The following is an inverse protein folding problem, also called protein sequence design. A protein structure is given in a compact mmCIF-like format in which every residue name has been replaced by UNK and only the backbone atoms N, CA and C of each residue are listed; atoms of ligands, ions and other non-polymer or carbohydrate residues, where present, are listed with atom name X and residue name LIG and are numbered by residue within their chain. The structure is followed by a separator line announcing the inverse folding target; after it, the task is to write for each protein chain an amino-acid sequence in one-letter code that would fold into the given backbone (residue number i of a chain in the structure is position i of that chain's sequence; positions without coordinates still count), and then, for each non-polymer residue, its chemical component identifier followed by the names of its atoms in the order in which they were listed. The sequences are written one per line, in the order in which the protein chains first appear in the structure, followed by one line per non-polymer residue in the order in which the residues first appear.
data_IF_695503151910
#
_entry.id   IF_695503151910
#
_cell.length_a   1.000
_cell.length_b   1.000
_cell.length_c   1.000
_cell.angle_alpha   90.00
_cell.angle_beta   90.00
_cell.angle_gamma   90.00
#
_symmetry.space_group_name_H-M   'P 1'
#
loop_
_entity.id
_entity.type
_entity.pdbx_description
1 polymer ?
#
# COMPACT_ATOMS: atom_id res chain seq x y z
N UNK A 1 19.01 24.08 -30.43
CA UNK A 1 18.84 22.76 -30.34
C UNK A 1 20.05 21.72 -29.16
N UNK A 2 20.17 21.87 -28.30
CA UNK A 2 21.05 22.11 -27.34
C UNK A 2 20.37 20.39 -26.74
N UNK A 3 20.87 19.41 -26.59
CA UNK A 3 20.63 18.46 -25.73
C UNK A 3 22.16 18.22 -24.28
N UNK A 4 21.71 18.19 -23.28
CA UNK A 4 22.63 18.68 -21.98
C UNK A 4 23.82 17.27 -22.85
N UNK A 5 24.93 17.15 -21.67
CA UNK A 5 25.94 16.52 -21.78
C UNK A 5 25.65 14.86 -21.42
N UNK A 6 26.01 14.26 -22.39
CA UNK A 6 26.19 12.64 -21.92
C UNK A 6 26.46 12.43 -20.84
N UNK A 7 25.50 11.57 -19.91
CA UNK A 7 25.80 10.89 -18.87
C UNK A 7 26.72 9.56 -19.31
N UNK A 8 27.93 9.44 -19.22
CA UNK A 8 28.39 8.66 -19.49
C UNK A 8 28.13 7.11 -18.75
N UNK A 9 27.31 6.02 -19.40
CA UNK A 9 27.22 5.03 -18.60
C UNK A 9 28.02 4.38 -18.62
N UNK A 10 29.05 3.77 -17.23
CA UNK A 10 29.99 3.40 -17.63
C UNK A 10 29.34 1.78 -16.59
N UNK A 11 29.87 0.37 -17.26
CA UNK A 11 29.22 -0.61 -16.96
C UNK A 11 30.29 -1.27 -16.16
N UNK A 12 29.82 -1.43 -14.38
CA UNK A 12 30.59 -2.27 -13.47
C UNK A 12 29.84 -3.36 -13.20
N UNK A 13 30.98 -4.11 -12.85
CA UNK A 13 30.96 -5.66 -12.11
C UNK A 13 30.91 -5.51 -10.93
N UNK A 14 29.85 -5.71 -9.94
CA UNK A 14 30.43 -5.76 -8.59
C UNK A 14 30.57 -7.72 -7.94
N UNK A 15 31.91 -8.03 -7.45
CA UNK A 15 32.05 -9.36 -6.73
C UNK A 15 32.08 -8.99 -5.05
N UNK A 16 31.71 -9.12 -4.55
CA UNK A 16 31.29 -9.26 -3.12
C UNK A 16 31.97 -8.34 -2.55
N UNK A 17 32.98 -7.20 -2.36
CA UNK A 17 33.30 -5.94 -1.95
C UNK A 17 34.26 -5.53 -3.06
N UNK A 18 33.98 -5.96 -4.21
CA UNK A 18 35.04 -5.23 -4.84
C UNK A 18 34.82 -4.75 -6.28
N UNK A 19 34.51 -3.79 -6.60
CA UNK A 19 34.30 -3.37 -8.24
C UNK A 19 35.33 -3.81 -9.28
N UNK A 20 34.68 -3.66 -10.40
CA UNK A 20 35.90 -4.25 -11.21
C UNK A 20 35.14 -3.03 -12.65
N UNK A 21 35.63 -2.19 -13.70
CA UNK A 21 35.21 -1.51 -14.84
C UNK A 21 35.86 -2.84 -15.94
N UNK A 22 35.28 -2.48 -17.55
CA UNK A 22 35.78 -3.01 -18.45
C UNK A 22 37.20 -2.65 -19.36
N UNK A 23 37.65 -1.87 -18.83
CA UNK A 23 39.14 -1.31 -18.70
C UNK A 23 40.05 -1.58 -17.77
N UNK A 24 39.67 -2.65 -16.88
CA UNK A 24 40.63 -3.15 -15.69
C UNK A 24 40.71 -2.57 -14.59
N UNK A 25 40.16 -1.68 -14.03
CA UNK A 25 39.95 -0.96 -12.75
C UNK A 25 39.32 -1.94 -11.83
N UNK A 26 39.99 -1.95 -10.57
CA UNK A 26 39.17 -2.22 -9.64
C UNK A 26 38.96 -1.42 -8.14
N UNK A 27 38.58 -1.93 -7.87
CA UNK A 27 37.99 -0.97 -6.15
C UNK A 27 37.35 -1.34 -5.21
N UNK A 28 37.58 -1.55 -4.13
CA UNK A 28 36.79 -1.89 -2.55
C UNK A 28 35.33 -0.91 -2.96
N UNK A 29 34.31 -1.78 -3.04
CA UNK A 29 33.06 -0.86 -2.81
C UNK A 29 32.97 -0.33 -1.52
N UNK A 30 32.74 1.12 -1.44
CA UNK A 30 32.70 2.13 -0.51
C UNK A 30 31.02 2.52 0.13
N UNK A 31 30.85 1.04 1.02
CA UNK A 31 29.34 0.97 1.12
C UNK A 31 28.29 2.11 2.07
N UNK A 32 29.91 3.16 2.98
CA UNK A 32 29.32 4.13 3.60
C UNK A 32 29.56 5.23 2.52
N UNK A 33 30.09 5.61 1.77
CA UNK A 33 31.06 6.60 0.84
C UNK A 33 29.98 7.38 0.36
N UNK A 34 30.31 8.75 -0.33
CA UNK A 34 29.77 9.77 -0.79
C UNK A 34 28.91 9.42 -1.78
N UNK A 35 28.87 8.08 -2.70
CA UNK A 35 28.05 8.01 -3.74
C UNK A 35 27.18 6.84 -3.31
N UNK A 36 27.28 6.20 -2.26
CA UNK A 36 26.25 5.66 -0.87
C UNK A 36 25.13 6.62 -0.33
N UNK A 37 25.86 7.54 0.18
CA UNK A 37 25.05 8.57 0.66
C UNK A 37 24.57 9.31 -0.55
N UNK A 38 24.62 9.71 -1.79
CA UNK A 38 24.31 10.37 -2.61
C UNK A 38 22.99 9.60 -3.51
N UNK A 39 23.26 8.03 -3.45
CA UNK A 39 22.53 7.32 -4.04
C UNK A 39 21.02 7.56 -2.77
N UNK A 40 21.28 7.27 -1.56
CA UNK A 40 20.24 7.22 -0.30
C UNK A 40 19.38 8.87 -0.65
N UNK A 41 20.47 9.34 -1.34
CA UNK A 41 19.40 11.24 -1.34
C UNK A 41 18.87 11.34 -2.91
N UNK A 42 19.24 10.07 -3.59
CA UNK A 42 18.17 9.75 -4.93
C UNK A 42 17.30 8.73 -4.68
N UNK A 43 16.72 8.42 -3.36
CA UNK A 43 15.86 7.61 -2.86
C UNK A 43 16.34 5.66 -3.27
N UNK A 44 17.81 5.55 -3.37
CA UNK A 44 18.35 3.93 -3.32
C UNK A 44 19.32 3.85 -2.13
N UNK A 45 18.40 3.50 -1.14
CA UNK A 45 18.82 3.51 0.60
C UNK A 45 20.00 2.08 0.18
N UNK A 46 20.83 2.35 0.95
CA UNK A 46 21.76 0.95 1.12
C UNK A 46 21.03 0.37 2.50
N UNK A 47 20.77 -1.26 1.75
CA UNK A 47 19.85 -1.67 2.68
C UNK A 47 20.84 -2.42 3.69
N UNK A 48 20.21 -2.67 4.90
CA UNK A 48 20.77 -3.38 5.97
C UNK A 48 21.06 -5.00 5.32
N UNK A 49 22.17 -5.38 5.76
CA UNK A 49 22.26 -7.00 5.97
C UNK A 49 21.42 -7.89 5.58
N UNK A 50 21.05 -9.01 4.82
CA UNK A 50 20.24 -9.55 4.39
C UNK A 50 19.59 -9.95 5.51
N UNK A 51 19.94 -10.87 6.77
CA UNK A 51 19.92 -11.31 7.93
C UNK A 51 18.51 -10.38 9.02
N UNK A 52 18.93 -9.00 8.53
CA UNK A 52 18.05 -7.85 9.02
C UNK A 52 16.85 -7.77 8.09
N UNK A 53 16.77 -7.81 7.08
CA UNK A 53 15.69 -7.55 5.95
C UNK A 53 14.68 -9.16 6.37
N UNK A 54 15.81 -10.09 6.44
CA UNK A 54 14.97 -11.49 7.17
C UNK A 54 13.99 -10.98 8.20
N UNK A 55 14.52 -10.35 9.17
CA UNK A 55 14.01 -10.19 10.50
C UNK A 55 12.77 -9.14 10.24
N UNK A 56 13.29 -8.47 9.25
CA UNK A 56 11.74 -7.03 9.20
C UNK A 56 10.66 -8.33 8.76
N UNK A 57 10.56 -9.60 8.43
CA UNK A 57 9.83 -10.55 7.83
C UNK A 57 9.37 -11.62 8.38
N UNK A 58 9.54 -11.54 9.92
CA UNK A 58 9.74 -12.59 10.43
C UNK A 58 8.49 -13.17 11.02
N UNK A 59 7.60 -14.28 10.41
CA UNK A 59 6.57 -14.98 11.09
C UNK A 59 6.69 -14.82 12.55
N UNK A 60 5.52 -14.70 13.32
CA UNK A 60 5.25 -15.05 14.47
C UNK A 60 5.76 -16.63 15.22
N UNK A 61 6.17 -16.97 16.20
CA UNK A 61 6.10 -18.07 16.81
C UNK A 61 5.21 -18.35 16.82
N UNK A 62 4.59 -20.17 16.90
CA UNK A 62 3.67 -20.10 17.62
C UNK A 62 3.99 -20.69 19.48
N UNK A 63 3.36 -19.86 19.87
CA UNK A 63 2.76 -19.75 21.46
C UNK A 63 1.99 -19.95 22.17
N UNK A 64 1.92 -19.91 23.27
CA UNK A 64 0.11 -20.94 23.39
C UNK A 64 -0.61 -19.64 23.78
N UNK A 65 0.07 -18.09 24.27
CA UNK A 65 -0.32 -16.60 24.39
C UNK A 65 -1.17 -16.27 22.96
N UNK A 66 -0.42 -16.74 21.60
CA UNK A 66 -0.63 -16.85 20.34
C UNK A 66 -1.80 -17.66 20.26
N UNK A 67 -1.87 -18.82 20.22
CA UNK A 67 -2.79 -19.42 20.21
C UNK A 67 -3.93 -19.54 20.69
N UNK A 68 -4.35 -18.72 22.38
CA UNK A 68 -4.95 -18.18 23.03
C UNK A 68 -5.76 -16.97 21.80
N UNK A 69 -5.52 -16.31 21.45
CA UNK A 69 -5.87 -15.50 20.39
C UNK A 69 -6.49 -15.70 19.13
N UNK A 70 -6.08 -16.91 18.64
CA UNK A 70 -6.64 -17.35 17.32
C UNK A 70 -8.24 -17.64 17.47
N UNK A 71 -8.70 -18.32 18.13
CA UNK A 71 -9.96 -18.85 18.02
C UNK A 71 -10.70 -17.01 18.40
N UNK A 72 -10.35 -16.80 19.31
CA UNK A 72 -11.38 -15.07 19.39
C UNK A 72 -11.13 -14.95 17.83
N UNK A 73 -10.30 -14.54 17.43
CA UNK A 73 -9.78 -14.14 16.42
C UNK A 73 -10.59 -14.37 15.04
N UNK A 74 -11.07 -15.61 15.06
CA UNK A 74 -11.43 -16.78 13.76
C UNK A 74 -13.10 -16.15 14.09
N UNK A 75 -13.30 -16.63 15.24
CA UNK A 75 -14.77 -16.43 15.42
C UNK A 75 -15.85 -15.08 15.37
N UNK A 76 -14.68 -14.14 15.45
CA UNK A 76 -15.49 -12.95 14.55
C UNK A 76 -15.19 -12.72 13.16
N UNK A 77 -15.10 -13.79 12.31
CA UNK A 77 -14.67 -13.61 11.07
C UNK A 77 -16.13 -13.79 10.18
N UNK A 78 -16.68 -13.11 9.60
CA UNK A 78 -17.98 -13.45 8.38
C UNK A 78 -17.45 -15.06 7.74
N UNK A 79 -18.62 -16.02 7.60
CA UNK A 79 -18.36 -17.03 6.67
C UNK A 79 -17.71 -16.98 5.85
N UNK A 80 -16.68 -17.90 5.23
CA UNK A 80 -16.18 -18.01 4.48
C UNK A 80 -16.77 -17.94 2.70
N UNK A 81 -17.63 -17.85 2.84
CA UNK A 81 -18.46 -18.24 1.40
C UNK A 81 -19.33 -16.52 1.18
N UNK A 82 -19.11 -15.93 2.34
CA UNK A 82 -19.62 -14.88 2.64
C UNK A 82 -18.67 -13.84 1.72
N UNK A 83 -17.98 -13.95 0.58
CA UNK A 83 -17.31 -12.78 -0.25
C UNK A 83 -17.49 -11.57 0.05
N UNK A 84 -18.59 -10.84 0.29
CA UNK A 84 -18.67 -9.43 0.30
C UNK A 84 -18.48 -8.95 1.78
N UNK A 85 -18.66 -9.68 2.90
CA UNK A 85 -18.56 -9.51 4.18
C UNK A 85 -17.40 -9.38 4.66
N UNK A 86 -16.20 -10.57 3.72
CA UNK A 86 -15.06 -10.49 4.05
C UNK A 86 -14.25 -9.38 3.73
N UNK A 87 -14.83 -9.04 2.21
CA UNK A 87 -13.80 -7.78 1.88
C UNK A 87 -14.40 -6.70 2.53
N UNK A 88 -15.75 -6.22 3.03
CA UNK A 88 -16.08 -5.52 3.57
C UNK A 88 -15.42 -5.23 5.16
N UNK A 89 -15.23 -6.28 5.54
CA UNK A 89 -14.25 -6.48 6.74
C UNK A 89 -12.73 -6.13 6.75
N UNK A 90 -12.16 -6.60 5.50
CA UNK A 90 -10.92 -6.20 5.18
C UNK A 90 -10.79 -4.75 4.73
N UNK A 91 -11.17 -4.41 4.43
CA UNK A 91 -11.46 -2.65 4.08
C UNK A 91 -11.67 -1.74 5.13
N UNK A 92 -11.87 -1.76 6.13
CA UNK A 92 -12.42 -1.64 7.25
C UNK A 92 -10.69 -2.17 8.05
N UNK A 93 -10.48 -3.26 8.37
CA UNK A 93 -9.29 -3.10 9.28
C UNK A 93 -8.20 -2.50 8.27
N UNK A 94 -7.57 -2.37 6.99
CA UNK A 94 -6.92 -2.16 6.39
C UNK A 94 -7.50 -0.63 6.62
N UNK A 95 -8.58 0.46 6.30
CA UNK A 95 -8.47 1.71 6.81
C UNK A 95 -8.52 2.35 8.17
N UNK A 96 -8.69 1.56 9.00
CA UNK A 96 -8.64 1.48 10.87
C UNK A 96 -6.90 1.24 11.08
N UNK A 97 -6.30 0.71 10.31
CA UNK A 97 -4.72 0.09 11.32
C UNK A 97 -3.47 0.81 9.90
N UNK A 98 -4.20 0.82 8.87
CA UNK A 98 -2.96 1.93 7.66
C UNK A 98 -2.29 2.93 8.53
N UNK A 99 -0.96 2.69 8.68
CA UNK A 99 -0.34 4.24 9.31
C UNK A 99 -0.36 5.23 8.82
N UNK A 100 -0.29 6.61 9.50
CA UNK A 100 -0.19 7.51 8.84
C UNK A 100 1.01 8.15 8.14
N UNK A 101 0.74 8.84 7.01
CA UNK A 101 2.01 9.39 6.92
C UNK A 101 3.12 10.16 7.12
N UNK A 102 2.35 11.14 8.25
CA UNK A 102 3.07 11.63 9.24
C UNK A 102 4.03 11.31 9.87
N UNK A 103 4.65 10.86 9.98
CA UNK A 103 5.90 10.37 10.92
C UNK A 103 5.73 10.89 12.49
N UNK A 104 5.52 12.07 12.74
CA UNK A 104 5.13 12.53 14.25
C UNK A 104 4.12 11.75 14.71
N UNK A 105 2.66 11.31 13.67
CA UNK A 105 1.76 11.02 14.62
C UNK A 105 1.81 9.54 14.99
N UNK A 106 1.82 8.97 16.34
CA UNK A 106 2.07 7.98 16.32
C UNK A 106 0.84 6.87 16.38
N UNK A 107 0.86 6.25 14.94
CA UNK A 107 -0.23 5.35 14.90
C UNK A 107 -0.33 4.03 15.81
N UNK A 108 -1.55 3.35 16.28
CA UNK A 108 -1.67 2.25 17.17
C UNK A 108 -0.89 1.23 16.40
N UNK A 109 0.16 0.47 16.35
CA UNK A 109 0.36 -1.04 15.62
C UNK A 109 -1.04 -2.02 15.69
N UNK A 110 -1.53 -2.31 14.53
CA UNK A 110 -1.91 -3.00 14.02
C UNK A 110 -2.33 -4.73 15.49
N UNK A 111 -3.33 -4.35 16.31
CA UNK A 111 -3.21 -5.71 17.53
C UNK A 111 -3.15 -6.91 16.70
N UNK A 112 -2.90 -8.26 17.90
CA UNK A 112 -2.89 -9.19 17.07
C UNK A 112 -4.46 -10.01 16.25
N UNK A 113 -5.27 -9.82 17.26
CA UNK A 113 -6.49 -10.03 16.71
C UNK A 113 -7.30 -9.48 15.18
N UNK A 114 -6.39 -8.13 14.57
CA UNK A 114 -7.03 -7.77 13.51
C UNK A 114 -5.58 -8.72 12.57
N UNK A 115 -4.40 -8.63 13.05
CA UNK A 115 -3.28 -9.23 12.43
C UNK A 115 -3.93 -10.58 11.70
N UNK A 116 -4.65 -11.19 12.79
CA UNK A 116 -4.56 -12.98 12.39
C UNK A 116 -5.77 -12.97 11.23
N UNK A 117 -6.82 -11.97 11.50
CA UNK A 117 -7.98 -11.45 10.66
C UNK A 117 -7.35 -11.40 9.29
N UNK A 118 -6.70 -10.40 9.49
CA UNK A 118 -6.18 -10.04 8.21
C UNK A 118 -5.31 -11.28 7.38
N UNK A 119 -4.70 -11.45 7.94
CA UNK A 119 -3.60 -12.97 7.35
C UNK A 119 -4.89 -14.02 6.76
N UNK A 120 -6.12 -14.60 8.03
CA UNK A 120 -6.97 -15.54 7.21
C UNK A 120 -7.67 -14.85 6.16
N UNK A 121 -8.81 -13.85 6.14
CA UNK A 121 -9.17 -13.01 5.17
C UNK A 121 -8.42 -13.04 3.83
N UNK A 122 -7.37 -12.53 3.77
CA UNK A 122 -6.37 -12.38 2.38
C UNK A 122 -6.21 -13.71 1.51
N UNK A 123 -6.29 -15.12 2.38
CA UNK A 123 -6.83 -16.42 1.81
C UNK A 123 -7.82 -16.43 0.38
N UNK A 124 -8.67 -15.51 1.04
CA UNK A 124 -9.87 -15.46 -0.27
C UNK A 124 -8.87 -14.52 -1.25
N UNK A 125 -8.88 -14.82 -2.46
CA UNK A 125 -8.57 -14.08 -3.70
C UNK A 125 -9.39 -13.20 -3.98
N UNK A 126 -10.29 -12.70 -3.55
CA UNK A 126 -11.13 -11.21 -4.15
C UNK A 126 -10.69 -10.33 -3.08
N UNK A 127 -10.56 -10.51 -1.62
CA UNK A 127 -10.22 -10.24 -0.30
C UNK A 127 -8.49 -9.25 -0.74
N UNK A 128 -7.87 -10.09 -1.23
CA UNK A 128 -6.01 -9.90 -1.52
C UNK A 128 -6.41 -9.14 -2.83
N UNK A 129 -7.15 -9.32 -3.64
CA UNK A 129 -7.34 -8.62 -4.82
C UNK A 129 -7.11 -6.59 -3.68
N UNK A 130 -8.62 -6.85 -3.39
CA UNK A 130 -9.15 -5.83 -2.66
C UNK A 130 -7.64 -5.22 -2.05
N UNK A 131 -6.95 -5.77 -1.10
CA UNK A 131 -5.61 -5.47 -0.49
C UNK A 131 -4.75 -5.00 -1.75
N UNK A 132 -4.55 -5.80 -2.61
CA UNK A 132 -3.11 -5.02 -3.82
C UNK A 132 -3.54 -4.29 -4.26
N UNK A 133 -4.98 -3.95 -4.84
CA UNK A 133 -5.61 -3.00 -5.58
C UNK A 133 -5.62 -1.28 -4.58
N UNK A 134 -5.83 -1.89 -3.39
CA UNK A 134 -5.43 -0.33 -2.50
C UNK A 134 -4.21 0.15 -2.48
N UNK A 135 -3.53 -0.45 -3.15
CA UNK A 135 -2.04 0.45 -2.93
C UNK A 135 -1.78 1.17 -4.02
N UNK A 136 -1.31 1.96 -4.10
CA UNK A 136 -0.63 3.02 -4.61
C UNK A 136 0.84 3.78 -4.61
N UNK A 137 1.46 4.22 -5.57
CA UNK A 137 2.27 4.89 -4.84
C UNK A 137 2.41 5.81 -3.77
N UNK A 138 1.40 6.44 -3.45
CA UNK A 138 0.91 7.82 -2.46
C UNK A 138 0.90 6.82 -0.74
N UNK A 139 0.78 5.49 -1.02
CA UNK A 139 0.13 5.04 0.15
C UNK A 139 1.31 3.47 0.38
N UNK A 140 2.05 3.57 -0.42
CA UNK A 140 2.54 1.82 -0.67
C UNK A 140 3.75 1.75 0.19
N UNK A 141 4.06 2.82 1.48
CA UNK A 141 5.48 2.84 2.69
C UNK A 141 4.63 2.41 3.62
N UNK A 142 3.10 2.82 3.67
CA UNK A 142 1.83 2.97 4.67
C UNK A 142 1.26 1.27 4.66
N UNK A 143 1.26 0.81 3.37
CA UNK A 143 0.85 -0.81 3.58
C UNK A 143 2.17 -1.47 3.47
N UNK A 144 3.41 -1.28 3.36
CA UNK A 144 4.35 -2.25 3.57
C UNK A 144 4.66 -2.23 5.13
N UNK A 145 4.42 -1.21 5.64
CA UNK A 145 4.37 -0.80 7.56
C UNK A 145 3.10 -1.73 7.73
N UNK A 146 2.20 -1.49 7.41
CA UNK A 146 0.91 -2.52 7.63
C UNK A 146 1.50 -3.87 7.70
N UNK A 147 1.35 -4.30 6.29
CA UNK A 147 2.07 -6.08 5.76
C UNK A 147 3.14 -6.81 6.49
N UNK A 148 3.63 -5.94 7.08
CA UNK A 148 5.08 -6.28 7.91
C UNK A 148 4.67 -6.08 9.47
N UNK A 149 3.63 -5.81 9.72
CA UNK A 149 3.52 -5.90 11.11
C UNK A 149 2.12 -6.78 11.37
N UNK A 150 1.48 -7.33 10.22
CA UNK A 150 0.65 -8.19 10.24
C UNK A 150 1.56 -9.63 10.01
N UNK A 151 2.56 -9.79 9.34
CA UNK A 151 3.28 -10.90 9.50
C UNK A 151 3.73 -11.26 10.36
N UNK A 152 4.42 -10.08 10.87
CA UNK A 152 5.41 -10.15 12.60
C UNK A 152 4.26 -10.82 13.65
N UNK A 153 2.88 -10.91 13.71
CA UNK A 153 2.10 -11.24 14.33
C UNK A 153 1.26 -12.68 14.02
N UNK A 154 1.68 -13.14 12.90
CA UNK A 154 0.85 -14.22 11.70
C UNK A 154 2.00 -15.06 11.66
N UNK A 155 1.22 -16.52 12.55
CA UNK A 155 1.68 -17.92 12.05
C UNK A 155 2.60 -18.18 10.84
N UNK A 156 3.60 -18.19 10.27
CA UNK A 156 3.96 -18.49 9.17
C UNK A 156 2.94 -19.55 8.34
N UNK A 157 2.10 -20.54 8.90
CA UNK A 157 1.16 -21.39 7.94
C UNK A 157 -0.02 -20.43 7.70
N UNK A 158 -0.25 -19.24 7.62
CA UNK A 158 -0.67 -18.57 7.12
C UNK A 158 -0.59 -17.27 7.06
N UNK A 159 0.95 -17.21 6.63
CA UNK A 159 1.66 -15.53 6.48
C UNK A 159 1.73 -15.57 5.27
N UNK A 160 1.58 -16.84 4.29
CA UNK A 160 1.77 -16.66 2.66
C UNK A 160 1.53 -15.34 1.65
N UNK A 161 -0.28 -14.71 1.82
CA UNK A 161 -0.65 -13.70 1.67
C UNK A 161 0.02 -12.57 2.13
N UNK A 162 0.02 -12.79 3.21
CA UNK A 162 0.22 -11.44 4.67
C UNK A 162 2.06 -10.75 3.65
N UNK A 163 2.79 -11.85 3.55
CA UNK A 163 4.47 -11.75 3.23
C UNK A 163 4.05 -11.13 1.35
N UNK A 164 3.00 -11.97 0.48
CA UNK A 164 2.81 -11.32 -0.79
C UNK A 164 2.68 -10.00 -0.81
N UNK A 165 1.45 -9.82 0.17
CA UNK A 165 0.87 -8.59 0.08
C UNK A 165 2.38 -7.28 0.41
N UNK A 166 3.13 -7.42 1.42
CA UNK A 166 4.11 -6.87 1.84
C UNK A 166 5.35 -6.17 0.92
N UNK A 167 5.39 -7.68 0.05
CA UNK A 167 6.91 -7.76 -0.87
C UNK A 167 6.06 -6.94 -2.08
N UNK A 168 5.05 -6.71 -2.72
CA UNK A 168 4.34 -6.36 -3.51
C UNK A 168 4.52 -4.55 -2.96
N UNK A 169 3.97 -4.28 -1.60
CA UNK A 169 4.16 -2.81 -1.07
C UNK A 169 5.37 -2.40 -1.10
N UNK A 170 6.81 -3.33 -0.60
CA UNK A 170 8.20 -2.92 -0.94
C UNK A 170 8.34 -2.70 -2.33
N UNK A 171 8.20 -3.55 -3.40
CA UNK A 171 7.80 -3.20 -4.57
C UNK A 171 7.88 -2.18 -5.42
N UNK A 172 6.65 -1.49 -4.66
CA UNK A 172 6.00 -0.49 -5.32
C UNK A 172 6.47 1.20 -4.55
N UNK A 173 7.63 0.89 -3.45
CA UNK A 173 8.09 1.91 -2.79
C UNK A 173 9.61 1.68 -3.45
N UNK A 174 9.92 0.99 -4.55
CA UNK A 174 11.23 0.74 -5.01
C UNK A 174 12.11 -0.01 -3.95
N UNK A 175 12.01 -0.31 -3.01
CA UNK A 175 12.83 -1.38 -2.18
C UNK A 175 12.83 -2.81 -2.53
N UNK A 176 13.27 -2.79 -3.59
CA UNK A 176 13.53 -4.41 -4.79
C UNK A 176 14.20 -5.67 -3.21
N UNK A 177 14.92 -5.42 -2.38
CA UNK A 177 15.70 -6.29 -1.92
C UNK A 177 14.74 -6.52 -0.93
N UNK A 178 14.02 -6.17 -0.17
CA UNK A 178 12.58 -6.15 0.86
C UNK A 178 11.47 -7.06 0.16
N UNK A 179 11.09 -6.59 -1.51
CA UNK A 179 10.40 -7.19 -1.82
C UNK A 179 10.78 -8.75 -2.20
N UNK A 180 12.31 -8.90 -2.62
CA UNK A 180 12.70 -10.27 -2.95
C UNK A 180 12.79 -11.22 -1.78
N UNK A 181 12.78 -10.55 -0.71
CA UNK A 181 13.08 -11.30 0.78
C UNK A 181 11.65 -11.98 1.16
N UNK A 182 10.34 -10.55 1.01
CA UNK A 182 9.25 -11.35 0.78
C UNK A 182 8.71 -12.35 0.90
N UNK A 183 9.07 -12.34 -1.00
CA UNK A 183 8.90 -13.43 -2.35
C UNK A 183 9.44 -14.64 -1.18
N UNK A 184 10.24 -14.86 -1.43
CA UNK A 184 10.96 -16.04 -1.56
C UNK A 184 10.19 -16.91 0.32
N UNK A 185 10.24 -15.63 1.28
CA UNK A 185 9.50 -16.19 2.43
C UNK A 185 7.83 -16.54 1.83
N UNK A 186 7.63 -15.56 1.21
CA UNK A 186 6.15 -15.96 0.96
C UNK A 186 6.26 -17.36 0.29
N UNK A 187 6.77 -17.61 -0.65
CA UNK A 187 6.93 -19.14 -1.67
C UNK A 187 7.48 -20.22 -0.76
N UNK A 188 8.12 -19.95 0.62
CA UNK A 188 8.10 -21.19 1.64
C UNK A 188 7.49 -21.31 2.64
N UNK A 189 6.25 -20.32 2.57
CA UNK A 189 5.27 -20.41 3.44
C UNK A 189 4.11 -21.02 2.33
N UNK A 190 4.09 -20.65 1.50
CA UNK A 190 3.17 -21.43 0.55
C UNK A 190 2.15 -23.13 0.79
N UNK A 191 1.56 -23.29 0.59
CA UNK A 191 0.41 -24.36 0.02
C UNK A 191 0.66 -25.01 -0.82
N UNK A 192 0.73 -26.41 -1.19
CA UNK A 192 1.79 -27.29 -2.76
C UNK A 192 -0.10 -27.09 -3.34
N UNK A 193 -0.97 -26.51 -3.37
CA UNK A 193 -2.10 -26.62 -4.59
C UNK A 193 -2.33 -24.77 -4.54
N UNK A 194 -1.98 -23.96 -4.51
CA UNK A 194 -1.98 -22.74 -4.81
C UNK A 194 -1.05 -21.77 -4.43
N UNK A 195 -0.63 -21.01 -5.41
CA UNK A 195 0.91 -20.17 -5.22
C UNK A 195 -0.02 -18.71 -5.40
N UNK A 196 0.45 -18.27 -4.09
CA UNK A 196 0.07 -16.36 -4.03
C UNK A 196 1.27 -15.50 -4.64
N UNK A 197 1.75 -15.33 -4.93
CA UNK A 197 3.01 -14.80 -4.94
C UNK A 197 3.50 -14.75 -6.46
N UNK A 198 3.28 -15.19 -7.27
CA UNK A 198 3.39 -15.65 -8.54
C UNK A 198 3.15 -14.46 -9.38
N UNK A 199 2.50 -12.95 -9.02
CA UNK A 199 2.75 -11.63 -9.91
C UNK A 199 3.54 -11.17 -9.53
N UNK A 200 4.39 -11.17 -7.89
CA UNK A 200 5.36 -10.66 -7.74
C UNK A 200 6.52 -11.31 -7.79
N UNK A 201 6.79 -12.37 -8.32
CA UNK A 201 7.92 -13.49 -9.04
C UNK A 201 7.79 -13.05 -10.09
N UNK A 202 6.96 -12.73 -10.73
CA UNK A 202 6.70 -11.95 -12.63
C UNK A 202 7.09 -10.33 -12.90
N UNK A 203 7.22 -9.81 -11.43
CA UNK A 203 7.27 -8.06 -12.01
C UNK A 203 8.91 -8.11 -11.51
N UNK A 204 9.49 -8.64 -10.41
CA UNK A 204 10.69 -9.76 -10.00
C UNK A 204 11.44 -10.16 -11.22
N UNK A 205 11.42 -11.07 -11.84
CA UNK A 205 12.08 -11.69 -12.73
C UNK A 205 11.85 -10.62 -14.02
N UNK A 206 10.88 -10.40 -14.28
CA UNK A 206 11.05 -9.42 -15.90
C UNK A 206 11.26 -8.34 -15.88
N UNK A 207 11.95 -7.51 -14.25
CA UNK A 207 12.19 -6.19 -13.88
C UNK A 207 11.63 -4.73 -14.09
N UNK A 208 10.17 -5.22 -14.17
CA UNK A 208 8.74 -4.60 -14.26
C UNK A 208 9.43 -3.23 -13.09
N UNK A 209 9.12 -2.02 -13.53
CA UNK A 209 9.35 -0.89 -13.03
C UNK A 209 8.42 -0.21 -12.16
N UNK A 210 8.00 -0.02 -11.10
CA UNK A 210 7.29 0.46 -10.11
C UNK A 210 6.14 1.13 -10.63
N UNK A 211 6.82 2.32 -11.78
CA UNK A 211 6.03 3.09 -12.52
C UNK A 211 5.06 2.17 -13.51
N UNK A 212 5.28 0.74 -14.13
CA UNK A 212 4.05 0.21 -14.57
C UNK A 212 2.93 0.01 -13.41
N UNK A 213 2.69 0.22 -12.30
CA UNK A 213 1.95 -0.14 -11.71
C UNK A 213 0.56 0.30 -11.34
N UNK A 214 0.46 1.81 -12.08
CA UNK A 214 -1.15 2.48 -12.45
C UNK A 214 -1.59 1.72 -13.67
N UNK A 215 -0.80 1.18 -14.24
CA UNK A 215 -1.82 0.88 -16.16
C UNK A 215 -1.94 -0.62 -15.52
N UNK A 216 -1.15 -1.12 -14.78
CA UNK A 216 -1.45 -2.96 -14.39
C UNK A 216 -2.66 -3.29 -13.20
N UNK A 217 -2.58 -1.88 -12.50
CA UNK A 217 -3.91 -1.50 -11.29
C UNK A 217 -4.97 -1.44 -12.38
N UNK A 218 -5.01 -0.69 -13.16
CA UNK A 218 -6.49 -0.35 -13.37
C UNK A 218 -7.22 -1.24 -14.43
N UNK A 219 -6.36 -1.93 -15.39
CA UNK A 219 -6.57 -3.41 -16.02
C UNK A 219 -7.05 -4.78 -14.76
N UNK A 220 -6.22 -5.00 -14.10
CA UNK A 220 -6.60 -6.00 -12.49
C UNK A 220 -7.79 -5.23 -11.86
N UNK A 221 -7.95 -4.23 -11.49
CA UNK A 221 -9.49 -3.62 -11.41
C UNK A 221 -10.79 -3.58 -12.10
N UNK A 222 -10.30 -3.42 -13.54
CA UNK A 222 -11.33 -3.85 -14.17
C UNK A 222 -11.98 -5.52 -14.31
N UNK A 223 -11.20 -6.45 -14.12
CA UNK A 223 -11.22 -7.55 -13.79
C UNK A 223 -11.26 -8.22 -12.85
N UNK A 224 -11.91 -7.49 -11.35
CA UNK A 224 -12.04 -7.50 -10.47
C UNK A 224 -13.53 -7.48 -9.60
N UNK A 225 -13.44 -8.51 -8.80
CA UNK A 225 -14.98 -8.70 -7.99
C UNK A 225 -15.52 -7.22 -7.92
N UNK A 226 -16.76 -7.15 -8.53
CA UNK A 226 -17.50 -5.60 -8.12
C UNK A 226 -17.69 -5.37 -6.84
N UNK A 227 -17.95 -6.08 -5.87
CA UNK A 227 -17.63 -5.35 -4.55
C UNK A 227 -16.55 -4.86 -4.11
N UNK A 228 -15.16 -5.82 -4.68
CA UNK A 228 -14.11 -5.02 -4.36
C UNK A 228 -13.82 -3.48 -5.44
N UNK A 229 -14.40 -3.46 -6.66
CA UNK A 229 -14.44 -2.52 -7.65
C UNK A 229 -15.39 -0.83 -6.48
N UNK A 230 -16.09 -1.17 -6.34
CA UNK A 230 -17.18 -0.49 -5.27
C UNK A 230 -16.86 0.34 -4.36
N UNK A 231 -15.70 -0.86 -3.97
CA UNK A 231 -15.16 -0.44 -2.54
C UNK A 231 -14.38 0.36 -2.76
N UNK A 232 -13.53 0.30 -3.30
CA UNK A 232 -11.98 0.89 -3.95
C UNK A 232 -12.32 2.16 -4.52
N UNK A 233 -13.30 2.37 -5.62
CA UNK A 233 -14.04 3.75 -6.23
C UNK A 233 -14.91 4.48 -5.03
N UNK A 234 -15.54 4.21 -4.05
CA UNK A 234 -16.17 4.75 -3.14
C UNK A 234 -15.34 5.26 -2.04
N UNK A 235 -14.04 5.12 -1.89
CA UNK A 235 -12.76 5.40 -1.35
C UNK A 235 -11.97 7.45 -1.72
N UNK A 236 -12.12 6.65 -3.23
CA UNK A 236 -11.71 7.73 -3.99
C UNK A 236 -12.83 8.64 -3.99
N UNK A 237 -14.15 8.95 -3.85
CA UNK A 237 -15.30 9.75 -3.99
C UNK A 237 -15.59 10.23 -2.69
N UNK A 238 -14.41 9.70 -1.71
CA UNK A 238 -14.52 11.27 -0.33
C UNK A 238 -14.91 12.32 -0.48
N UNK A 239 -16.43 13.45 -0.71
CA UNK A 239 -16.46 14.92 -1.38
C UNK A 239 -15.61 15.28 -0.57
N UNK A 240 -14.82 16.07 -1.37
CA UNK A 240 -14.13 17.57 -0.11
C UNK A 240 -15.15 17.97 0.90
N UNK A 241 -14.73 17.59 2.45
CA UNK A 241 -15.16 17.72 3.52
C UNK A 241 -15.51 19.55 2.99
N UNK A 242 -16.69 20.00 2.56
CA UNK A 242 -17.03 21.27 2.97
C UNK A 242 -17.29 21.67 4.22
N UNK A 243 -15.94 22.24 4.95
CA UNK A 243 -16.04 22.77 6.20
C UNK A 243 -17.28 22.85 6.44
N UNK A 244 -18.21 22.47 7.28
CA UNK A 244 -19.35 22.74 7.58
C UNK A 244 -19.26 24.14 8.32
N UNK A 245 -18.97 25.17 7.78
CA UNK A 245 -19.01 26.65 8.01
C UNK A 245 -20.93 26.89 8.86
N UNK A 246 -20.38 27.13 10.25
CA UNK A 246 -21.61 27.27 11.00
C UNK A 246 -22.14 28.54 10.30
N UNK A 247 -23.01 28.73 9.92
CA UNK A 247 -23.66 29.87 9.38
C UNK A 247 -24.03 30.43 10.02
N UNK A 248 -23.42 32.07 10.08
CA UNK A 248 -23.85 32.83 11.37
C UNK A 248 -25.43 33.19 10.86
N UNK A 249 -26.21 33.25 11.80
CA UNK A 249 -27.77 33.50 12.15
C UNK A 249 -27.87 34.94 11.15
N UNK A 250 -28.19 34.93 10.12
CA UNK A 250 -28.61 36.28 9.78
C UNK A 250 -30.07 36.73 9.84
N UNK A 251 -29.50 37.53 11.06
CA UNK A 251 -30.97 38.23 11.46
C UNK A 251 -31.50 39.04 10.10
N UNK A 252 -32.18 38.93 9.26
CA UNK A 252 -32.54 39.48 8.43
C UNK A 252 -32.87 41.12 9.27
N UNK A 253 -32.32 42.23 8.20
CA UNK A 253 -32.80 43.35 8.87
C UNK A 253 -34.32 43.96 8.26
N UNK A 254 -35.23 44.14 9.39
CA UNK A 254 -36.73 44.66 9.16
C UNK A 254 -36.31 45.13 8.15
N UNK A 255 -37.58 44.82 6.77
CA UNK A 255 -37.74 45.41 5.95
C UNK A 255 -38.37 46.86 6.01
N UNK A 256 -37.23 47.96 4.80
CA UNK A 256 -37.66 49.68 5.10
C UNK A 256 -39.04 49.45 3.91
N UNK A 257 -40.11 49.90 4.50
CA UNK A 257 -41.68 50.47 3.96
C UNK A 257 -41.30 50.88 3.18
N UNK A 258 -40.92 50.56 1.46
CA UNK A 258 -41.23 51.24 0.46
C UNK A 258 -42.72 51.64 0.29
N UNK A 259 -43.07 52.97 0.88
CA UNK A 259 -44.37 53.62 0.45
C UNK A 259 -44.26 53.98 -1.18
N UNK A 260 -45.72 53.62 -1.71
CA UNK A 260 -46.37 53.88 -2.63
C UNK A 260 -45.51 54.39 -4.00
N UNK A 261 -45.10 53.53 -5.51
CA UNK A 261 -45.52 54.50 -6.46
C UNK A 261 -46.47 53.13 -7.58
N UNK A 262 -47.35 53.53 -7.91
CA UNK A 262 -48.33 52.84 -8.40
C UNK A 262 -48.11 53.05 -9.93
N UNK A 263 -47.82 51.99 -10.49
CA UNK A 263 -46.99 51.57 -12.14
C UNK A 263 -48.60 51.89 -13.02
N UNK A 264 -47.99 53.22 -13.77
CA UNK A 264 -48.67 53.38 -15.09
C UNK A 264 -49.47 51.75 -15.49
N UNK A 265 -50.64 52.44 -16.25
CA UNK A 265 -51.60 51.64 -16.77
C UNK A 265 -50.99 50.82 -18.34
N UNK A 266 -51.65 49.62 -18.64
CA UNK A 266 -51.05 49.04 -19.68
C UNK A 266 -51.87 49.49 -21.10
N UNK A 267 -50.92 50.13 -21.99
CA UNK A 267 -51.71 50.18 -23.29
C UNK A 267 -51.91 49.37 -24.14
N UNK A 268 -53.23 48.94 -24.67
CA UNK A 268 -54.06 48.42 -25.82
C UNK A 268 -53.42 48.24 -26.68
N UNK A 269 -53.15 47.89 -28.31
CA UNK A 269 -52.66 47.66 -29.51
C UNK A 269 -53.54 48.45 -30.19
N UNK A 270 -53.05 49.12 -31.53
CA UNK A 270 -53.60 49.29 -32.80
C UNK A 270 -52.69 49.18 -33.97
#
# INVERSE_FOLDING_TARGET
THLGPRTDTSLMLISGQTWHTPDGQTGTVDRYGPLAAEATLQGLPVLPSRAELDARFASATITPELLAQVEPALASLPAHDDTPALISLAAELINQHLPSADPGRTTSRIDTEAALQLAVVTQNPAVRDLALLSMTGNNAEQHLRLWRDVVNQTPNVIAEAPLFLAGMAAWLTGDGASAVVALERSQASARSDRQVSGLLDALIDQVVPPSAWPDMREKILHHAEPKVRDTLTRDTHQPPLWETVDRPDVRRPPNPTIRGRKPPAPGIAI
#
